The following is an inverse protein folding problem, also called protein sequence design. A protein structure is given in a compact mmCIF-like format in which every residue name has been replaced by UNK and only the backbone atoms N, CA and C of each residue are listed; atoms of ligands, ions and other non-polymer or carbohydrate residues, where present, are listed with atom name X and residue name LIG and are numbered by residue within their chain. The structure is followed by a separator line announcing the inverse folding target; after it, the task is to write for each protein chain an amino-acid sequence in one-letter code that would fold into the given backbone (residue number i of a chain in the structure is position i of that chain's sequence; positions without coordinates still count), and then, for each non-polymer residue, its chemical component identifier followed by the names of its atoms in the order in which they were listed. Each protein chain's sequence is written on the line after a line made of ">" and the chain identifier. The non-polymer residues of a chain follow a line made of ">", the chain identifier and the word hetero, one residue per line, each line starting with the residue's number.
data_IF_641456114889
#
_entry.id   IF_641456114889
#
_cell.length_a   1.000
_cell.length_b   1.000
_cell.length_c   1.000
_cell.angle_alpha   90.00
_cell.angle_beta   90.00
_cell.angle_gamma   90.00
#
_symmetry.space_group_name_H-M   'P 1'
#
loop_
_entity.id
_entity.type
_entity.pdbx_description
1 polymer ?
#
# COMPACT_ATOMS: atom_id res chain seq x y z
N UNK A 1 -7.81 -1.51 20.38
CA UNK A 1 -8.19 -0.73 18.98
C UNK A 1 -7.04 -1.57 18.34
N UNK A 2 -7.57 -2.79 17.42
CA UNK A 2 -6.51 -3.72 16.98
C UNK A 2 -6.54 -3.22 15.31
N UNK A 3 -5.41 -2.40 15.24
CA UNK A 3 -5.04 -1.95 13.77
C UNK A 3 -4.82 -3.55 12.91
N UNK A 4 -4.83 -3.42 12.25
CA UNK A 4 -4.73 -4.17 11.23
C UNK A 4 -3.74 -3.93 9.62
N UNK A 5 -2.51 -4.51 10.57
CA UNK A 5 -1.63 -4.25 9.58
C UNK A 5 -1.23 -4.70 8.17
N UNK A 6 -2.50 -4.41 7.28
CA UNK A 6 -2.54 -5.04 5.84
C UNK A 6 -0.92 -4.87 5.17
N UNK A 7 -0.66 -6.17 4.51
CA UNK A 7 0.26 -5.47 3.10
C UNK A 7 -0.60 -6.35 1.83
N UNK A 8 -0.15 -5.73 0.99
CA UNK A 8 -0.67 -6.03 -0.40
C UNK A 8 0.14 -6.84 -1.03
N UNK A 9 0.11 -8.63 -0.54
CA UNK A 9 0.94 -9.09 -1.66
C UNK A 9 1.02 -9.25 -2.92
N UNK A 10 2.00 -9.38 -3.82
CA UNK A 10 1.99 -8.99 -4.99
C UNK A 10 2.80 -10.07 -5.39
N UNK A 11 2.28 -11.00 -6.04
CA UNK A 11 2.87 -12.41 -6.66
C UNK A 11 3.00 -12.23 -7.90
N UNK A 12 4.69 -12.24 -8.75
CA UNK A 12 4.85 -12.14 -9.89
C UNK A 12 4.63 -13.53 -10.52
N UNK A 13 4.28 -14.67 -9.77
CA UNK A 13 4.13 -15.83 -10.46
C UNK A 13 2.70 -16.56 -10.85
N UNK A 14 1.72 -15.65 -10.12
CA UNK A 14 0.43 -16.33 -10.38
C UNK A 14 -0.43 -14.64 -10.85
N UNK A 15 -1.20 -14.80 -11.97
CA UNK A 15 -2.07 -13.71 -12.13
C UNK A 15 -3.03 -13.38 -10.56
N UNK A 16 -2.67 -12.80 -9.60
CA UNK A 16 -3.63 -13.19 -8.62
C UNK A 16 -2.87 -11.53 -8.06
N UNK A 17 -3.50 -10.10 -8.49
CA UNK A 17 -3.26 -9.05 -8.08
C UNK A 17 -4.27 -8.79 -6.81
N UNK A 18 -3.09 -9.00 -5.98
CA UNK A 18 -2.59 -8.28 -4.32
C UNK A 18 -3.70 -9.08 -3.52
N UNK A 19 -3.18 -10.14 -3.03
CA UNK A 19 -3.66 -11.11 -2.10
C UNK A 19 -3.15 -10.20 -0.67
N UNK A 20 -4.11 -9.58 -0.13
CA UNK A 20 -4.00 -8.87 1.61
C UNK A 20 -3.97 -10.27 2.77
N UNK A 21 -2.26 -10.00 3.06
CA UNK A 21 -1.82 -10.76 4.25
C UNK A 21 -1.64 -9.64 5.57
N UNK A 22 -1.70 -10.09 6.47
CA UNK A 22 -1.61 -9.54 8.44
C UNK A 22 0.23 -10.06 8.30
N UNK A 23 0.58 -9.27 8.44
CA UNK A 23 2.11 -9.22 8.94
C UNK A 23 2.46 -8.44 9.89
N UNK A 24 3.56 -9.08 10.35
CA UNK A 24 4.14 -7.85 11.74
C UNK A 24 4.37 -6.45 11.15
N UNK A 25 3.36 -5.51 12.16
CA UNK A 25 3.57 -4.32 11.96
C UNK A 25 5.15 -3.41 11.72
N UNK A 26 5.85 -4.20 12.62
CA UNK A 26 7.34 -3.80 12.66
C UNK A 26 8.48 -3.97 11.64
N UNK A 27 7.56 -4.69 10.38
CA UNK A 27 8.45 -4.27 9.23
C UNK A 27 8.35 -3.75 8.41
N UNK A 28 9.82 -3.22 7.78
CA UNK A 28 10.27 -1.86 7.36
C UNK A 28 10.13 -2.56 5.74
N UNK A 29 9.05 -1.36 5.24
CA UNK A 29 8.14 -1.63 4.06
C UNK A 29 8.15 -0.53 3.83
N UNK A 30 7.93 0.04 2.14
CA UNK A 30 7.14 1.10 1.31
C UNK A 30 5.97 1.03 1.87
N UNK A 31 5.26 2.62 2.28
CA UNK A 31 3.94 2.87 1.75
C UNK A 31 2.85 2.96 0.97
N UNK A 32 2.03 2.61 0.55
CA UNK A 32 1.01 3.01 -0.45
C UNK A 32 0.39 4.52 -0.19
N UNK A 33 0.57 6.18 -1.35
CA UNK A 33 0.45 6.95 -1.25
C UNK A 33 -0.19 7.43 -1.51
N UNK A 34 -1.10 8.07 -1.71
CA UNK A 34 -2.72 8.67 -2.93
C UNK A 34 -3.11 9.61 -2.80
N UNK A 35 -2.43 10.60 -4.06
CA UNK A 35 -2.26 11.94 -4.34
C UNK A 35 -3.93 12.38 -3.72
N UNK A 36 -4.07 13.61 -2.85
CA UNK A 36 -4.76 14.31 -2.39
C UNK A 36 -5.47 14.92 -3.75
N UNK A 37 -5.09 15.44 -4.48
CA UNK A 37 -5.88 15.92 -5.55
C UNK A 37 -6.26 15.09 -6.81
N UNK A 38 -6.17 14.06 -6.96
CA UNK A 38 -6.19 12.88 -8.18
C UNK A 38 -6.00 11.35 -7.34
N UNK A 39 -7.52 11.14 -7.10
CA UNK A 39 -7.38 10.22 -6.40
C UNK A 39 -7.13 8.60 -7.00
N UNK A 40 -7.15 8.82 -8.28
CA UNK A 40 -6.60 7.27 -9.32
C UNK A 40 -5.20 7.68 -9.25
N UNK A 41 -4.68 8.43 -8.89
CA UNK A 41 -2.82 8.91 -8.97
C UNK A 41 -2.39 8.08 -7.52
N UNK A 42 -1.60 6.85 -7.80
CA UNK A 42 -0.79 6.69 -6.80
C UNK A 42 0.37 6.43 -6.83
N UNK A 43 1.03 6.59 -5.05
CA UNK A 43 3.03 6.38 -5.11
C UNK A 43 3.06 5.55 -4.50
N UNK A 44 4.31 5.16 -4.08
CA UNK A 44 5.14 4.54 -2.73
C UNK A 44 5.68 5.93 -2.33
N UNK A 45 5.62 5.37 -0.57
CA UNK A 45 6.68 6.59 0.25
C UNK A 45 8.38 6.37 -0.77
N UNK A 46 8.73 7.47 -0.35
CA UNK A 46 10.11 7.66 -0.31
C UNK A 46 11.33 6.26 0.66
N UNK A 47 11.19 6.79 1.97
CA UNK A 47 11.23 5.44 2.70
C UNK A 47 10.31 4.26 3.02
N UNK A 48 11.23 3.18 3.45
CA UNK A 48 10.47 1.79 4.21
C UNK A 48 10.23 2.45 5.30
N UNK A 49 9.31 2.12 6.35
CA UNK A 49 9.01 2.16 7.55
C UNK A 49 7.91 0.91 8.37
N UNK A 50 7.63 1.37 9.45
CA UNK A 50 6.59 0.65 9.86
C UNK A 50 5.42 0.95 9.78
N UNK A 51 4.14 0.06 9.88
CA UNK A 51 2.71 0.35 9.53
C UNK A 51 2.86 1.70 10.28
N UNK A 52 1.87 2.45 9.72
CA UNK A 52 2.03 4.10 10.30
C UNK A 52 2.84 5.39 10.64
N UNK A 53 4.17 4.91 10.24
CA UNK A 53 5.66 5.85 10.07
C UNK A 53 5.08 6.29 8.80
N UNK A 54 4.31 6.27 7.87
CA UNK A 54 4.90 6.72 6.31
C UNK A 54 4.55 7.89 5.85
N UNK A 55 6.03 8.29 5.60
CA UNK A 55 6.40 8.87 4.92
C UNK A 55 6.13 9.63 3.45
N UNK A 56 5.03 10.01 3.15
CA UNK A 56 4.52 10.04 1.59
C UNK A 56 5.00 11.46 1.02
N UNK A 57 5.13 11.50 -0.91
CA UNK A 57 5.51 12.27 -0.78
C UNK A 57 4.62 13.68 -0.53
N UNK A 58 5.04 15.46 -1.19
CA UNK A 58 3.75 16.42 -0.90
C UNK A 58 2.77 16.23 -1.96
N UNK A 59 1.30 16.00 -1.14
CA UNK A 59 0.61 16.24 -2.29
C UNK A 59 -0.43 15.03 -1.71
N UNK A 60 0.53 13.70 -1.33
CA UNK A 60 -0.27 12.43 -1.22
C UNK A 60 -0.55 12.14 0.60
N UNK A 61 -1.34 11.12 0.73
CA UNK A 61 -1.67 10.53 1.66
C UNK A 61 -1.65 9.13 2.15
N UNK A 62 -1.43 8.45 3.45
CA UNK A 62 -1.20 7.39 3.26
C UNK A 62 -2.48 6.74 3.33
N UNK A 63 -2.96 5.79 1.94
CA UNK A 63 -4.14 5.15 1.87
C UNK A 63 -4.40 4.14 1.46
N UNK A 64 -5.56 3.33 0.77
CA UNK A 64 -5.82 2.26 0.44
C UNK A 64 -6.34 2.23 -0.50
N UNK A 65 -6.31 1.36 -1.33
CA UNK A 65 -6.48 1.17 -3.07
C UNK A 65 -8.33 1.05 -3.13
N UNK A 66 -8.79 2.13 -3.10
CA UNK A 66 -10.33 2.30 -3.19
C UNK A 66 -10.97 1.64 -4.33
N UNK A 67 -10.16 1.12 -5.41
CA UNK A 67 -10.93 0.64 -6.80
C UNK A 67 -9.62 -0.55 -7.37
N UNK A 68 -10.41 -1.29 -8.52
CA UNK A 68 -9.04 -2.75 -8.81
C UNK A 68 -8.06 -1.71 -10.25
N UNK A 69 -8.69 -0.72 -10.54
CA UNK A 69 -7.85 0.24 -11.37
C UNK A 69 -6.94 0.79 -10.41
N UNK A 70 -6.83 1.27 -9.15
CA UNK A 70 -5.67 2.09 -8.02
C UNK A 70 -4.87 0.42 -7.34
N UNK A 71 -5.50 -0.50 -7.49
CA UNK A 71 -4.76 -1.66 -7.08
C UNK A 71 -3.69 -2.02 -7.93
N UNK A 72 -4.29 -1.98 -9.61
CA UNK A 72 -3.29 -2.31 -10.98
C UNK A 72 -2.53 -1.37 -10.84
N UNK A 73 -2.44 0.13 -10.61
CA UNK A 73 -1.13 1.24 -10.45
C UNK A 73 -0.47 0.59 -9.38
N UNK A 74 -0.73 0.31 -7.80
CA UNK A 74 -0.30 0.15 -7.04
C UNK A 74 0.49 -0.88 -7.30
N UNK A 75 0.21 -1.84 -7.93
CA UNK A 75 0.92 -3.10 -8.32
C UNK A 75 2.40 -2.86 -9.16
N UNK A 76 1.88 -1.60 -10.60
CA UNK A 76 2.89 -1.61 -11.01
C UNK A 76 4.07 -0.56 -10.80
N UNK A 77 3.62 0.19 -9.60
CA UNK A 77 4.56 0.86 -8.73
C UNK A 77 5.46 0.10 -7.83
N UNK A 78 5.34 -0.87 -7.55
CA UNK A 78 5.69 -1.79 -6.61
C UNK A 78 6.31 -2.93 -7.56
N UNK A 79 5.96 -3.39 -8.66
CA UNK A 79 6.61 -4.15 -9.55
C UNK A 79 8.28 -3.33 -10.17
N UNK A 80 7.71 -2.43 -10.48
CA UNK A 80 8.80 -0.94 -10.86
C UNK A 80 9.83 -0.87 -9.81
N UNK A 81 9.70 -0.52 -8.56
CA UNK A 81 10.52 -0.47 -7.22
C UNK A 81 11.11 -1.90 -6.67
N UNK A 82 10.67 -3.26 -7.32
CA UNK A 82 11.11 -4.64 -7.20
C UNK A 82 10.99 -4.88 -5.41
N UNK A 83 9.81 -4.48 -5.49
CA UNK A 83 8.97 -4.44 -3.99
C UNK A 83 8.03 -5.64 -4.45
N UNK A 84 7.41 -6.43 -3.08
CA UNK A 84 6.18 -7.51 -3.41
C UNK A 84 5.39 -7.23 -2.34
N UNK A 85 5.76 -6.36 -1.58
CA UNK A 85 4.81 -6.22 -0.03
C UNK A 85 4.90 -4.73 0.03
N UNK A 86 3.67 -3.99 0.02
CA UNK A 86 3.50 -2.49 0.56
C UNK A 86 2.46 -2.32 1.65
N UNK A 87 2.60 -1.92 2.82
CA UNK A 87 1.87 -1.13 3.51
C UNK A 87 0.34 0.04 3.26
N UNK A 88 -0.90 -0.88 3.10
CA UNK A 88 -1.54 0.00 3.02
C UNK A 88 -2.36 0.34 4.35
N UNK A 89 -3.25 1.79 4.09
CA UNK A 89 -3.90 1.77 5.26
C UNK A 89 -5.12 1.65 5.62
N UNK A 90 -5.79 0.55 5.89
CA UNK A 90 -6.99 0.18 5.94
C UNK A 90 -7.68 0.81 7.39
N UNK A 91 -8.60 1.80 7.20
CA UNK A 91 -9.68 2.27 8.36
C UNK A 91 -10.24 1.26 8.90
N UNK A 92 -10.17 0.74 10.35
CA UNK A 92 -10.96 -0.29 10.96
C UNK A 92 -12.43 -0.10 11.21
N UNK A 93 -12.95 0.00 9.80
CA UNK A 93 -14.29 0.07 9.52
C UNK A 93 -15.03 -0.25 8.02
N UNK A 94 -14.93 -1.35 7.78
CA UNK A 94 -15.52 -2.08 6.51
C UNK A 94 -16.53 -2.94 7.42
N UNK A 95 -17.31 -2.13 7.73
CA UNK A 95 -18.94 -3.18 8.86
C UNK A 95 -19.28 -3.49 7.37
#
# INVERSE_FOLDING_TARGET
>A
MYVLCLKTLFSFHSYVIGRWVVLSCSEDLVHMCQSSANISDVALSIDRGQWGTAQCPQGYAFSLPQTGYVNRKLYVAATNTNTSHVWINLPASAK
#
